data_IF_325481406203
#
_entry.id   IF_325481406203
#
_cell.length_a   1.000
_cell.length_b   1.000
_cell.length_c   1.000
_cell.angle_alpha   90.00
_cell.angle_beta   90.00
_cell.angle_gamma   90.00
#
_symmetry.space_group_name_H-M   'P 1'
#
loop_
_entity.id
_entity.type
_entity.pdbx_description
1 polymer ?
#
# COMPACT_ATOMS: atom_id res chain seq x y z
N UNK A 1 35.50 -8.45 33.32
CA UNK A 1 34.37 -8.95 32.59
C UNK A 1 33.94 -7.30 32.44
N UNK A 2 33.80 -6.86 31.59
CA UNK A 2 33.59 -4.99 31.36
C UNK A 2 32.16 -4.73 30.70
N UNK A 3 31.51 -4.38 31.08
CA UNK A 3 29.71 -4.28 30.66
C UNK A 3 30.41 -3.14 29.82
N UNK A 4 29.94 -3.86 28.59
CA UNK A 4 29.78 -2.83 27.67
C UNK A 4 28.63 -1.70 27.44
N UNK A 5 29.26 -0.71 27.71
CA UNK A 5 28.20 0.55 27.80
C UNK A 5 27.38 1.26 26.38
N UNK A 6 26.32 1.09 26.68
CA UNK A 6 25.41 1.00 25.15
C UNK A 6 25.56 2.44 25.24
N UNK A 7 26.04 3.35 23.85
CA UNK A 7 25.88 4.74 23.77
C UNK A 7 24.49 5.54 23.95
N UNK A 8 24.37 6.17 24.54
CA UNK A 8 22.98 7.05 24.97
C UNK A 8 22.08 7.24 23.84
N UNK A 9 22.46 7.10 22.63
CA UNK A 9 21.80 7.40 21.45
C UNK A 9 20.93 6.19 21.19
N UNK A 10 21.66 5.11 21.00
CA UNK A 10 21.32 3.59 20.35
C UNK A 10 19.93 3.37 21.18
N UNK A 11 20.16 2.98 23.02
CA UNK A 11 19.18 3.40 23.70
C UNK A 11 17.84 3.89 23.59
N UNK A 12 18.12 5.29 23.34
CA UNK A 12 16.76 6.39 23.09
C UNK A 12 16.12 5.41 21.18
N UNK A 13 17.00 4.93 20.70
CA UNK A 13 16.23 4.62 19.52
C UNK A 13 16.15 3.42 19.42
N UNK A 14 15.92 2.44 20.70
CA UNK A 14 15.39 1.43 21.09
C UNK A 14 14.06 1.22 21.90
N UNK A 15 13.87 2.56 22.49
CA UNK A 15 12.76 2.96 22.96
C UNK A 15 11.67 3.36 22.46
N UNK A 16 11.82 4.23 21.42
CA UNK A 16 11.33 5.23 20.35
C UNK A 16 10.94 3.70 19.67
N UNK A 17 11.24 2.65 19.14
CA UNK A 17 11.11 1.77 18.39
C UNK A 17 9.99 0.73 19.30
N UNK A 18 9.99 0.74 20.97
CA UNK A 18 9.15 -0.07 21.35
C UNK A 18 7.93 0.65 21.75
N UNK A 19 8.28 2.19 21.52
CA UNK A 19 6.87 2.84 21.91
C UNK A 19 5.81 3.36 20.56
N UNK A 20 6.72 2.86 19.26
CA UNK A 20 5.92 2.96 17.94
C UNK A 20 4.77 2.23 17.92
N UNK A 21 3.69 3.46 17.44
CA UNK A 21 2.55 3.19 17.22
C UNK A 21 2.17 2.22 16.32
N UNK A 22 1.50 0.89 16.31
CA UNK A 22 1.23 0.22 15.28
C UNK A 22 0.84 0.63 13.93
N UNK A 23 1.79 0.56 12.84
CA UNK A 23 1.63 0.95 11.73
C UNK A 23 2.66 1.72 11.72
N UNK A 24 3.53 1.99 12.10
CA UNK A 24 5.06 3.02 12.46
C UNK A 24 5.75 2.35 11.65
N UNK A 25 5.82 2.77 10.48
CA UNK A 25 7.72 2.79 10.07
C UNK A 25 8.89 3.51 11.34
N UNK A 26 10.25 3.14 11.12
CA UNK A 26 10.70 3.81 11.47
C UNK A 26 10.61 5.89 11.10
N UNK A 27 10.75 6.60 11.85
CA UNK A 27 10.42 7.84 12.20
C UNK A 27 11.54 8.24 10.51
N UNK A 28 10.38 8.37 9.92
CA UNK A 28 11.25 9.22 8.45
C UNK A 28 10.08 10.42 8.20
N UNK A 29 11.08 11.32 7.68
CA UNK A 29 10.56 12.41 7.37
C UNK A 29 9.91 12.89 5.76
N UNK A 30 10.33 11.56 5.37
CA UNK A 30 9.95 11.24 3.47
C UNK A 30 9.37 10.24 3.55
N UNK A 31 8.51 9.86 2.84
CA UNK A 31 8.03 8.53 1.96
C UNK A 31 8.81 7.72 1.80
N UNK A 32 8.50 6.03 1.94
CA UNK A 32 9.09 5.00 1.65
C UNK A 32 8.76 4.63 -0.05
N UNK A 33 9.48 4.96 -0.54
CA UNK A 33 8.92 4.07 -2.10
C UNK A 33 9.15 2.92 -2.51
N UNK A 34 7.85 2.00 -2.59
CA UNK A 34 8.06 0.84 -2.96
C UNK A 34 7.74 0.22 -4.19
N UNK A 35 8.25 -0.87 -4.41
CA UNK A 35 8.39 -1.26 -5.85
C UNK A 35 6.98 -2.95 -5.56
N UNK A 36 5.89 -2.54 -6.47
CA UNK A 36 5.04 -3.64 -6.12
C UNK A 36 5.29 -4.42 -6.31
N UNK A 37 5.52 -6.18 -5.71
CA UNK A 37 6.66 -7.20 -6.26
C UNK A 37 6.12 -8.03 -7.11
N UNK A 38 4.97 -7.94 -7.73
CA UNK A 38 4.05 -8.18 -8.61
C UNK A 38 4.83 -7.64 -9.88
N UNK A 39 5.12 -6.91 -10.22
CA UNK A 39 6.18 -6.04 -11.40
C UNK A 39 6.91 -6.62 -11.68
N UNK A 40 7.67 -7.86 -10.78
CA UNK A 40 8.73 -8.72 -11.40
C UNK A 40 8.24 -10.11 -10.38
N UNK A 41 7.08 -10.60 -11.14
CA UNK A 41 6.90 -12.04 -10.72
C UNK A 41 7.34 -13.38 -11.29
N UNK A 42 8.12 -12.71 -12.63
CA UNK A 42 9.11 -13.87 -13.08
C UNK A 42 10.21 -13.93 -11.83
N UNK A 43 10.74 -13.41 -11.22
CA UNK A 43 11.87 -13.48 -10.10
C UNK A 43 11.59 -14.55 -9.07
N UNK A 44 12.25 -15.16 -8.46
CA UNK A 44 11.72 -15.56 -7.36
C UNK A 44 11.62 -15.16 -5.87
N UNK A 45 10.79 -15.38 -4.97
CA UNK A 45 11.10 -14.43 -3.87
C UNK A 45 12.57 -14.14 -3.06
N UNK A 46 13.40 -15.14 -3.43
CA UNK A 46 14.75 -14.82 -2.60
C UNK A 46 15.26 -13.78 -3.38
N UNK A 47 15.66 -13.73 -4.43
CA UNK A 47 16.34 -12.94 -5.70
C UNK A 47 15.92 -11.66 -5.73
N UNK A 48 14.29 -11.85 -6.18
CA UNK A 48 13.66 -10.15 -6.01
C UNK A 48 14.59 -9.24 -4.70
N UNK A 49 14.60 -9.38 -3.63
CA UNK A 49 15.11 -8.25 -2.96
C UNK A 49 16.19 -7.48 -3.41
N UNK A 50 17.51 -8.08 -4.01
CA UNK A 50 18.41 -7.70 -4.86
C UNK A 50 18.26 -7.13 -5.65
N UNK A 51 17.16 -7.63 -6.86
CA UNK A 51 16.79 -6.52 -7.85
C UNK A 51 16.31 -5.90 -7.83
N UNK A 52 15.29 -5.23 -6.67
CA UNK A 52 14.54 -3.79 -5.90
C UNK A 52 15.51 -2.82 -5.08
N UNK A 53 16.63 -3.62 -4.56
CA UNK A 53 17.81 -2.52 -4.37
C UNK A 53 18.20 -1.92 -5.07
N UNK A 54 18.76 -2.86 -6.33
CA UNK A 54 19.90 -2.58 -7.48
C UNK A 54 18.77 -1.50 -8.09
N UNK A 55 17.53 -1.14 -8.30
CA UNK A 55 17.20 -0.79 -9.29
C UNK A 55 16.34 0.81 -8.38
N UNK A 56 17.18 1.01 -6.86
CA UNK A 56 17.37 2.02 -6.20
C UNK A 56 16.17 2.63 -5.44
N UNK A 57 14.58 1.26 -5.35
CA UNK A 57 13.78 1.47 -4.15
C UNK A 57 14.15 1.48 -2.71
N UNK A 58 13.70 2.02 -1.70
CA UNK A 58 13.13 2.20 -0.36
C UNK A 58 12.82 0.63 -0.06
N UNK A 59 12.55 0.27 -0.31
CA UNK A 59 10.97 -0.96 0.04
C UNK A 59 10.96 -1.70 -0.90
N UNK A 60 9.68 -3.08 -0.46
CA UNK A 60 9.20 -3.19 -1.56
C UNK A 60 7.79 -4.13 -1.06
N UNK A 61 6.57 -3.52 -1.47
CA UNK A 61 5.30 -3.97 -1.34
C UNK A 61 5.25 -5.43 -1.73
N UNK A 62 5.21 -7.07 -0.32
CA UNK A 62 5.43 -8.09 -1.18
C UNK A 62 3.59 -8.39 -1.13
N UNK A 63 3.60 -9.05 -2.53
CA UNK A 63 2.88 -9.98 -3.10
C UNK A 63 2.17 -11.13 -2.30
N UNK A 64 1.66 -11.01 -0.77
CA UNK A 64 1.55 -12.70 -0.35
C UNK A 64 -0.30 -12.87 -1.23
N UNK A 65 -0.58 -13.46 -1.85
CA UNK A 65 -1.52 -13.62 -2.82
C UNK A 65 -1.57 -14.68 -3.60
N UNK A 66 -2.53 -15.48 -4.03
CA UNK A 66 -2.99 -16.67 -4.64
C UNK A 66 -1.66 -16.90 -6.06
N UNK A 67 -2.22 -15.62 -6.60
CA UNK A 67 -1.16 -15.57 -8.12
C UNK A 67 -0.01 -14.55 -7.24
N UNK A 68 0.57 -14.22 -6.27
CA UNK A 68 1.49 -13.03 -5.60
C UNK A 68 3.32 -14.20 -6.05
N UNK A 69 3.97 -13.43 -4.97
CA UNK A 69 5.14 -14.13 -4.93
C UNK A 69 5.37 -15.14 -3.76
N UNK A 70 4.31 -14.65 -2.68
CA UNK A 70 4.18 -15.77 -1.67
C UNK A 70 3.05 -16.48 -1.68
N UNK A 71 2.32 -17.62 -1.98
CA UNK A 71 1.30 -17.65 -1.95
C UNK A 71 0.43 -18.06 -0.16
N UNK A 72 -0.32 -18.15 -0.13
CA UNK A 72 -1.01 -17.61 1.44
C UNK A 72 -1.09 -19.11 2.01
N UNK A 73 -1.44 -19.79 1.70
CA UNK A 73 -2.05 -21.41 1.94
C UNK A 73 -0.53 -22.08 2.08
N UNK A 74 1.20 -21.22 1.53
CA UNK A 74 2.39 -21.48 2.03
C UNK A 74 2.91 -20.89 2.69
N UNK A 75 1.98 -19.94 3.45
CA UNK A 75 2.59 -18.73 4.47
C UNK A 75 4.30 -19.40 4.91
N UNK A 76 3.94 -20.45 6.28
CA UNK A 76 4.48 -20.87 6.60
C UNK A 76 5.57 -21.42 6.01
N UNK A 77 5.84 -21.89 5.04
CA UNK A 77 7.56 -22.08 4.16
C UNK A 77 7.75 -21.19 3.27
N UNK A 78 6.84 -19.77 3.03
CA UNK A 78 7.49 -19.40 1.69
C UNK A 78 7.47 -17.81 2.70
N UNK A 79 6.48 -17.03 3.63
CA UNK A 79 6.62 -15.74 4.21
C UNK A 79 7.47 -15.25 4.79
N UNK A 80 8.43 -16.32 5.70
CA UNK A 80 9.57 -15.62 6.90
C UNK A 80 10.58 -15.62 5.66
N UNK A 81 11.21 -16.77 4.83
CA UNK A 81 12.23 -16.74 4.20
C UNK A 81 12.65 -14.97 2.98
N UNK A 82 11.02 -14.97 2.48
CA UNK A 82 10.90 -13.96 1.75
C UNK A 82 11.18 -12.49 2.67
N UNK A 83 10.66 -12.57 3.46
CA UNK A 83 10.89 -11.30 4.35
C UNK A 83 12.02 -11.00 5.14
N UNK A 84 12.56 -11.99 5.32
CA UNK A 84 14.06 -12.39 5.71
C UNK A 84 15.34 -11.86 4.88
N UNK A 85 15.01 -12.53 3.59
CA UNK A 85 15.60 -12.16 2.22
C UNK A 85 15.92 -10.46 1.98
N UNK A 86 14.38 -9.79 2.27
CA UNK A 86 14.65 -8.57 2.05
C UNK A 86 15.61 -7.52 3.00
N UNK A 87 15.15 -8.02 4.66
CA UNK A 87 15.86 -7.02 5.79
C UNK A 87 17.15 -7.44 5.94
N UNK A 88 17.48 -8.88 5.58
CA UNK A 88 18.93 -9.02 5.08
C UNK A 88 20.01 -8.47 4.68
N UNK A 89 19.55 -8.09 3.61
CA UNK A 89 20.20 -6.93 2.57
C UNK A 89 19.63 -5.60 3.20
N UNK A 90 19.23 -5.00 3.94
CA UNK A 90 18.18 -3.66 4.59
C UNK A 90 17.43 -3.23 3.57
N UNK A 91 16.79 -3.78 2.85
CA UNK A 91 15.40 -3.83 1.75
C UNK A 91 14.75 -3.79 2.85
N UNK A 92 13.57 -2.13 2.93
CA UNK A 92 12.50 -2.30 4.29
C UNK A 92 10.87 -3.20 3.44
N UNK A 93 10.47 -3.54 4.11
CA UNK A 93 9.01 -4.42 3.75
C UNK A 93 7.90 -3.48 4.78
N UNK A 94 7.82 -2.32 4.34
CA UNK A 94 6.58 -1.64 5.12
C UNK A 94 4.91 -1.99 5.10
N UNK A 95 5.04 -2.36 4.26
CA UNK A 95 3.47 -3.63 3.53
C UNK A 95 4.02 -4.74 2.76
N UNK A 96 2.70 -5.25 2.94
CA UNK A 96 2.11 -6.32 2.30
C UNK A 96 1.06 -7.02 1.74
N UNK A 97 0.77 -7.08 0.34
CA UNK A 97 -0.72 -6.54 -0.28
C UNK A 97 -1.08 -7.84 -0.29
N UNK A 98 -2.02 -8.62 0.31
CA UNK A 98 -2.89 -10.03 0.34
C UNK A 98 -3.99 -9.45 -0.41
N UNK A 99 -4.75 -10.99 -0.31
CA UNK A 99 -5.62 -11.29 -0.59
C UNK A 99 -6.73 -11.62 0.68
N UNK A 100 -6.71 -11.10 1.67
CA UNK A 100 -7.36 -11.31 2.84
C UNK A 100 -8.61 -10.71 3.21
N UNK A 101 -9.83 -11.82 3.27
CA UNK A 101 -10.81 -10.74 3.41
C UNK A 101 -11.57 -10.97 4.68
N UNK A 102 -11.01 -11.95 5.43
CA UNK A 102 -12.20 -12.23 6.40
C UNK A 102 -10.65 -13.03 7.53
N UNK A 103 -11.10 -12.10 9.02
CA UNK A 103 -9.98 -12.54 9.53
C UNK A 103 -10.13 -14.07 10.59
N UNK A 104 -11.30 -15.01 10.52
CA UNK A 104 -11.31 -16.26 10.47
C UNK A 104 -10.93 -17.44 9.48
N UNK A 105 -10.52 -17.07 8.66
CA UNK A 105 -9.64 -17.61 7.79
C UNK A 105 -8.66 -18.07 8.17
N UNK A 106 -7.76 -19.26 8.26
CA UNK A 106 -6.41 -19.58 8.76
C UNK A 106 -5.25 -18.83 8.41
N UNK A 107 -5.19 -18.76 6.52
CA UNK A 107 -5.25 -17.73 6.22
C UNK A 107 -4.51 -16.60 6.65
N UNK A 108 -5.34 -15.48 7.20
CA UNK A 108 -5.29 -14.41 7.85
C UNK A 108 -4.66 -14.17 9.39
N UNK A 109 -4.89 -15.30 10.02
CA UNK A 109 -3.88 -15.31 10.99
C UNK A 109 -2.40 -16.07 11.09
N UNK A 110 -2.13 -17.35 9.78
CA UNK A 110 -0.81 -17.69 9.53
C UNK A 110 -0.16 -16.18 9.10
N UNK A 111 -0.76 -15.31 7.58
CA UNK A 111 -0.21 -14.56 7.42
C UNK A 111 0.33 -13.28 7.78
N UNK A 112 -0.86 -12.94 8.64
CA UNK A 112 -0.64 -11.74 9.23
C UNK A 112 0.61 -11.78 10.75
N UNK A 113 -0.10 -13.27 11.32
CA UNK A 113 1.03 -13.86 12.61
C UNK A 113 2.68 -13.79 11.88
N UNK A 114 2.69 -14.23 10.90
CA UNK A 114 4.18 -14.36 10.49
C UNK A 114 5.04 -13.24 10.33
N UNK A 115 4.07 -11.91 9.62
CA UNK A 115 4.20 -10.85 9.34
C UNK A 115 4.94 -9.63 10.43
N UNK A 116 4.15 -10.40 11.71
CA UNK A 116 4.81 -9.62 12.98
C UNK A 116 5.91 -9.70 13.92
N UNK A 117 6.48 -11.06 12.87
CA UNK A 117 7.88 -11.35 13.57
C UNK A 117 8.99 -10.15 12.93
N UNK A 118 8.63 -9.54 11.75
CA UNK A 118 9.74 -8.47 11.06
C UNK A 118 9.01 -7.08 11.42
N UNK A 119 7.89 -7.23 11.86
CA UNK A 119 7.67 -6.03 12.10
C UNK A 119 7.28 -5.04 11.06
N UNK A 120 6.42 -5.67 10.14
CA UNK A 120 5.57 -5.30 8.88
C UNK A 120 4.67 -4.42 9.60
N UNK A 121 4.35 -2.97 8.83
CA UNK A 121 3.35 -2.44 10.05
C UNK A 121 1.99 -2.08 9.23
N UNK A 122 2.24 -2.37 7.70
CA UNK A 122 0.94 -2.23 6.93
C UNK A 122 0.91 -3.70 6.34
N UNK A 123 -0.93 -4.30 6.23
CA UNK A 123 -1.14 -4.49 4.92
C UNK A 123 -2.19 -4.13 4.43
N UNK A 124 -2.04 -4.36 2.83
CA UNK A 124 -3.29 -4.23 2.04
C UNK A 124 -4.70 -5.50 2.13
N UNK A 125 -5.55 -5.12 2.51
CA UNK A 125 -6.57 -6.99 2.62
C UNK A 125 -6.97 -6.66 1.29
N UNK A 126 -7.81 -8.11 0.86
CA UNK A 126 -8.64 -8.18 -0.39
C UNK A 126 -9.64 -7.27 -0.44
N UNK A 127 -10.09 -7.24 -1.82
CA UNK A 127 -11.28 -6.52 -2.27
C UNK A 127 -12.30 -6.89 -2.08
N UNK A 128 -13.06 -5.85 -1.56
CA UNK A 128 -14.87 -6.30 -1.23
C UNK A 128 -15.56 -5.69 -2.17
N UNK A 129 -16.19 -6.96 -3.32
CA UNK A 129 -17.00 -6.19 -4.46
C UNK A 129 -18.01 -5.94 -4.26
N UNK A 130 -18.79 -4.92 -4.94
CA UNK A 130 -19.80 -4.55 -4.74
C UNK A 130 -20.43 -4.36 -5.87
N UNK A 131 -21.84 -4.60 -5.69
CA UNK A 131 -22.63 -5.34 -7.13
C UNK A 131 -24.13 -3.94 -6.78
N UNK A 132 -24.19 -3.68 -7.56
CA UNK A 132 -25.34 -2.70 -7.87
C UNK A 132 -25.58 -1.86 -6.81
N UNK A 133 -26.55 -0.60 -6.80
CA UNK A 133 -26.76 0.60 -5.95
C UNK A 133 -27.91 0.11 -5.01
N UNK A 134 -28.60 -0.71 -4.89
CA UNK A 134 -29.40 -1.46 -3.98
C UNK A 134 -29.11 -2.58 -2.98
N UNK A 135 -27.80 -3.10 -3.98
CA UNK A 135 -27.17 -4.55 -3.08
C UNK A 135 -25.71 -3.82 -1.89
N UNK A 136 -25.26 -2.55 -2.42
CA UNK A 136 -24.38 -1.92 -1.35
C UNK A 136 -25.06 -1.74 -0.28
N UNK A 137 -26.67 -1.06 -0.32
CA UNK A 137 -26.75 -0.89 1.17
C UNK A 137 -27.54 -2.31 2.24
N UNK A 138 -27.49 -3.15 1.31
CA UNK A 138 -27.61 -4.44 1.78
C UNK A 138 -26.10 -5.09 2.00
N UNK A 139 -25.62 -4.89 1.41
CA UNK A 139 -24.14 -5.98 1.84
C UNK A 139 -23.19 -4.89 2.84
N UNK A 140 -23.47 -3.73 3.16
CA UNK A 140 -22.59 -2.68 3.60
C UNK A 140 -22.63 -2.64 5.13
N UNK A 141 -23.49 -4.02 5.80
CA UNK A 141 -22.91 -4.06 7.52
C UNK A 141 -22.61 -5.58 7.12
N UNK A 142 -22.24 -6.52 6.22
CA UNK A 142 -21.18 -7.66 6.23
C UNK A 142 -19.95 -7.27 5.89
N UNK A 143 -19.72 -6.00 5.09
CA UNK A 143 -18.58 -5.79 4.82
C UNK A 143 -17.83 -4.97 5.47
N UNK A 144 -19.11 -4.05 6.72
CA UNK A 144 -18.38 -3.49 7.93
C UNK A 144 -17.97 -4.35 8.96
N UNK A 145 -18.88 -5.51 8.87
CA UNK A 145 -18.21 -6.74 10.26
C UNK A 145 -17.08 -7.15 9.76
N UNK A 146 -16.36 -7.92 8.65
CA UNK A 146 -16.06 -8.47 8.15
C UNK A 146 -14.08 -7.14 7.92
N UNK A 147 -14.66 -6.33 7.82
CA UNK A 147 -13.53 -5.28 7.90
C UNK A 147 -12.80 -4.91 9.50
N UNK A 148 -13.77 -4.99 10.52
CA UNK A 148 -13.85 -4.84 11.90
C UNK A 148 -13.02 -6.25 12.44
N UNK A 149 -13.61 -6.90 12.07
CA UNK A 149 -12.79 -8.70 12.68
C UNK A 149 -11.47 -8.29 11.72
N UNK A 150 -11.53 -8.46 10.75
CA UNK A 150 -9.60 -8.10 9.82
C UNK A 150 -8.71 -7.00 11.17
N UNK A 151 -9.80 -5.62 10.97
CA UNK A 151 -8.56 -4.49 11.90
C UNK A 151 -8.47 -5.46 13.07
N UNK A 152 -9.18 -5.99 14.23
CA UNK A 152 -8.94 -6.35 15.07
C UNK A 152 -8.00 -7.52 15.14
N UNK A 153 -7.97 -8.20 14.43
CA UNK A 153 -6.64 -9.20 13.77
C UNK A 153 -5.31 -8.35 13.69
N UNK A 154 -5.55 -7.21 12.58
CA UNK A 154 -4.44 -6.55 12.44
C UNK A 154 -4.12 -5.97 13.90
N UNK A 155 -5.02 -5.21 14.55
CA UNK A 155 -4.56 -4.82 16.03
C UNK A 155 -3.55 -5.69 17.41
N UNK A 156 -4.38 -7.05 17.34
CA UNK A 156 -3.44 -7.98 17.44
C UNK A 156 -2.12 -8.61 17.16
N UNK A 157 -1.79 -8.33 15.60
CA UNK A 157 -0.48 -8.93 14.74
C UNK A 157 0.41 -7.15 14.86
N UNK A 158 -0.30 -5.93 15.54
CA UNK A 158 0.80 -4.66 15.33
C UNK A 158 0.90 -4.40 13.91
N UNK A 159 -0.48 -4.89 12.54
CA UNK A 159 -0.75 -4.50 11.99
C UNK A 159 -1.63 -3.22 11.48
N UNK A 160 -1.58 -2.44 10.72
CA UNK A 160 -2.62 -1.63 10.24
C UNK A 160 -3.36 -1.72 9.06
N UNK A 161 -4.29 -1.75 9.00
CA UNK A 161 -4.88 -2.15 7.04
C UNK A 161 -5.00 -1.10 6.54
N UNK A 162 -4.77 -0.85 5.55
CA UNK A 162 -5.22 0.27 4.12
C UNK A 162 -5.65 -0.27 3.13
N UNK A 163 -7.43 -0.32 3.23
CA UNK A 163 -7.97 -0.28 2.14
C UNK A 163 -7.68 0.31 0.82
N UNK A 164 -7.65 -0.68 -0.28
CA UNK A 164 -7.20 0.39 -1.53
C UNK A 164 -8.48 0.48 -1.83
N UNK A 165 -9.12 1.82 -2.86
CA UNK A 165 -9.97 2.32 -3.27
C UNK A 165 -9.75 2.21 -4.99
N UNK A 166 -10.65 1.97 -5.51
CA UNK A 166 -11.23 1.42 -6.78
C UNK A 166 -12.42 2.43 -7.52
N UNK A 167 -12.31 2.25 -8.36
CA UNK A 167 -13.35 3.51 -8.88
C UNK A 167 -14.84 2.88 -9.44
N UNK A 168 -14.65 1.32 -9.59
CA UNK A 168 -15.83 0.64 -9.87
C UNK A 168 -15.90 -0.61 -8.92
N UNK A 169 -17.65 -0.37 -8.34
CA UNK A 169 -17.79 -1.65 -7.36
C UNK A 169 -17.78 -3.37 -7.95
N UNK A 170 -17.31 -3.27 -9.06
CA UNK A 170 -16.96 -4.85 -9.25
C UNK A 170 -15.41 -4.98 -8.83
N UNK A 171 -14.34 -4.38 -8.56
CA UNK A 171 -12.80 -4.77 -8.30
C UNK A 171 -12.95 -4.68 -7.01
N UNK A 172 -13.77 -3.39 -6.41
CA UNK A 172 -13.74 -3.07 -5.02
C UNK A 172 -14.49 -1.92 -5.04
N UNK A 173 -14.29 -0.73 -3.74
CA UNK A 173 -14.98 0.48 -3.32
C UNK A 173 -14.34 1.59 -3.60
N UNK A 174 -14.75 2.95 -3.78
CA UNK A 174 -15.01 3.92 -3.92
C UNK A 174 -14.06 4.57 -2.71
N UNK A 175 -13.33 6.08 -2.65
CA UNK A 175 -12.88 6.13 -1.41
C UNK A 175 -14.33 6.32 -0.88
N UNK A 176 -15.57 7.35 -0.90
CA UNK A 176 -16.58 7.53 0.21
C UNK A 176 -17.42 6.40 0.20
N UNK A 177 -17.65 5.14 -0.43
CA UNK A 177 -18.08 3.76 0.15
C UNK A 177 -16.93 3.27 1.07
N UNK A 178 -15.70 3.29 1.16
CA UNK A 178 -14.94 3.05 2.25
C UNK A 178 -14.58 3.67 3.35
N UNK A 179 -14.95 4.91 3.49
CA UNK A 179 -15.54 5.71 4.31
C UNK A 179 -16.64 5.45 4.94
N UNK A 180 -17.75 4.88 4.52
CA UNK A 180 -18.97 4.91 5.32
C UNK A 180 -18.73 3.29 6.03
N UNK A 181 -18.03 1.92 5.20
CA UNK A 181 -16.86 0.74 5.64
C UNK A 181 -16.72 1.51 7.02
N UNK A 182 -15.50 1.97 6.90
CA UNK A 182 -14.67 2.33 8.29
C UNK A 182 -15.09 3.22 9.38
N UNK A 183 -16.16 4.09 9.19
CA UNK A 183 -16.44 5.44 10.14
C UNK A 183 -16.24 4.73 11.76
N UNK A 184 -17.20 3.50 11.45
CA UNK A 184 -16.94 3.18 12.85
C UNK A 184 -15.94 2.42 14.07
N UNK A 185 -14.59 2.13 12.84
CA UNK A 185 -13.92 1.19 13.53
C UNK A 185 -12.78 2.09 13.91
N UNK A 186 -11.94 1.75 15.12
CA UNK A 186 -10.79 2.86 15.02
C UNK A 186 -9.84 2.97 14.23
N UNK A 187 -9.30 4.50 13.56
CA UNK A 187 -8.12 4.77 12.92
C UNK A 187 -7.20 4.64 12.81
N UNK A 188 -6.86 3.61 14.02
CA UNK A 188 -5.67 3.72 13.96
C UNK A 188 -5.26 2.51 13.84
N UNK A 189 -6.35 1.35 13.32
CA UNK A 189 -5.81 0.09 12.78
C UNK A 189 -6.81 -0.04 11.36
N UNK A 190 -7.44 1.02 11.13
CA UNK A 190 -7.86 0.70 9.28
C UNK A 190 -8.05 1.61 9.01
N UNK A 191 -7.62 2.12 7.62
CA UNK A 191 -7.92 3.49 7.06
C UNK A 191 -7.48 2.82 5.55
N UNK A 192 -6.37 3.98 4.49
CA UNK A 192 -6.68 3.82 3.20
C UNK A 192 -5.42 3.59 2.55
N UNK A 193 -5.26 2.38 1.97
CA UNK A 193 -4.09 2.58 0.62
C UNK A 193 -4.37 3.47 -0.74
N UNK A 194 -4.41 4.97 -0.44
CA UNK A 194 -4.71 5.54 -1.75
C UNK A 194 -4.47 5.37 -2.89
N UNK A 195 -5.12 4.97 -3.71
CA UNK A 195 -4.88 5.19 -5.36
C UNK A 195 -5.43 6.27 -5.94
N UNK A 196 -4.25 7.45 -6.33
CA UNK A 196 -4.50 8.44 -6.90
C UNK A 196 -5.32 8.60 -8.54
N UNK A 197 -4.68 7.40 -8.80
CA UNK A 197 -5.65 7.45 -10.00
C UNK A 197 -6.79 7.11 -9.97
N UNK A 198 -7.66 6.35 -9.60
CA UNK A 198 -8.96 5.69 -9.32
C UNK A 198 -9.54 6.92 -8.48
N UNK A 199 -8.39 7.45 -7.84
CA UNK A 199 -9.34 9.01 -6.95
C UNK A 199 -9.67 10.04 -8.03
N UNK A 200 -8.96 10.24 -8.81
CA UNK A 200 -8.84 11.26 -10.19
C UNK A 200 -10.26 10.93 -10.97
N UNK A 201 -10.08 9.38 -11.27
CA UNK A 201 -11.30 9.34 -12.29
C UNK A 201 -12.50 9.21 -11.09
N UNK A 202 -12.90 8.90 -9.92
CA UNK A 202 -13.95 9.24 -8.90
C UNK A 202 -14.09 10.55 -9.06
N UNK A 203 -13.27 11.40 -8.78
CA UNK A 203 -13.41 12.84 -8.90
C UNK A 203 -13.77 13.60 -10.00
N UNK A 204 -13.61 13.04 -10.94
CA UNK A 204 -14.86 13.59 -12.15
C UNK A 204 -13.51 14.44 -12.91
N UNK A 205 -14.04 15.74 -13.08
CA UNK A 205 -13.59 17.27 -13.40
C UNK A 205 -12.59 17.86 -12.43
N UNK A 206 -12.89 17.41 -11.27
CA UNK A 206 -12.66 18.15 -9.56
C UNK A 206 -11.05 17.31 -9.23
N UNK A 207 -10.67 15.73 -10.00
CA UNK A 207 -9.37 14.98 -9.68
C UNK A 207 -9.50 14.93 -7.97
N UNK A 208 -9.12 14.31 -8.09
CA UNK A 208 -8.44 13.46 -6.17
C UNK A 208 -8.34 14.26 -5.23
N UNK A 209 -8.66 15.30 -4.98
CA UNK A 209 -8.41 16.38 -4.49
C UNK A 209 -9.78 16.08 -3.58
N UNK A 210 -11.25 15.95 -3.27
CA UNK A 210 -12.26 15.53 -3.03
C UNK A 210 -12.16 14.26 -1.86
N UNK A 211 -11.87 13.30 -2.99
CA UNK A 211 -11.73 12.19 -2.34
C UNK A 211 -10.17 11.94 -1.54
N UNK A 212 -9.20 12.43 -1.75
CA UNK A 212 -8.47 12.90 -1.02
C UNK A 212 -8.52 13.41 0.61
N UNK A 213 -9.11 14.14 0.05
CA UNK A 213 -9.81 15.29 1.61
C UNK A 213 -10.40 14.21 2.87
N UNK A 214 -11.33 13.06 1.69
CA UNK A 214 -12.01 12.40 2.78
C UNK A 214 -11.21 11.15 3.07
N UNK A 215 -10.05 10.72 2.71
CA UNK A 215 -9.13 9.95 3.00
C UNK A 215 -7.97 10.53 3.82
N UNK A 216 -7.44 11.35 3.89
CA UNK A 216 -6.19 11.88 4.22
C UNK A 216 -6.34 11.62 6.01
N UNK A 217 -7.54 12.24 6.98
CA UNK A 217 -7.52 11.56 8.30
C UNK A 217 -6.89 10.38 8.52
N UNK A 218 -7.24 9.40 7.68
CA UNK A 218 -7.25 7.86 7.56
C UNK A 218 -5.81 7.05 7.15
N UNK A 219 -5.30 7.93 6.31
CA UNK A 219 -4.36 7.56 5.20
C UNK A 219 -2.93 6.33 5.88
N UNK A 220 -3.37 5.48 5.29
CA UNK A 220 -1.93 4.34 5.43
C UNK A 220 -0.70 3.99 4.52
N UNK A 221 -1.44 3.83 3.58
CA UNK A 221 -0.40 3.98 1.88
C UNK A 221 -0.86 4.46 1.31
N UNK A 222 -0.02 4.75 0.30
CA UNK A 222 -0.52 5.27 -1.35
C UNK A 222 -0.16 4.52 -2.36
N UNK A 223 -0.85 4.14 -3.34
CA UNK A 223 -0.78 3.88 -4.48
C UNK A 223 -0.59 4.69 -5.52
N UNK A 224 0.78 4.59 -6.11
CA UNK A 224 0.78 6.13 -7.37
C UNK A 224 0.64 5.71 -8.97
N UNK A 225 -0.42 5.42 -9.76
CA UNK A 225 -0.78 5.29 -10.76
C UNK A 225 -0.79 6.73 -11.82
N UNK A 226 -0.82 6.65 -13.09
CA UNK A 226 -1.25 7.30 -14.23
C UNK A 226 -2.11 6.71 -15.03
N UNK A 227 -2.92 7.47 -15.98
CA UNK A 227 -3.76 7.25 -17.16
C UNK A 227 -3.75 8.29 -18.24
N UNK A 228 -4.20 7.60 -18.82
CA UNK A 228 -5.02 8.84 -20.15
C UNK A 228 -6.17 8.28 -20.61
N UNK A 229 -6.96 9.32 -21.02
CA UNK A 229 -8.40 9.28 -21.32
C UNK A 229 -8.53 8.69 -23.20
N UNK A 230 -8.69 7.43 -23.25
CA UNK A 230 -9.07 6.74 -25.01
C UNK A 230 -10.24 7.32 -24.88
N UNK A 231 -11.13 7.30 -26.07
CA UNK A 231 -12.01 7.57 -26.70
C UNK A 231 -12.13 7.14 -27.97
N UNK A 232 -11.97 5.68 -28.31
CA UNK A 232 -12.75 5.60 -30.20
C UNK A 232 -13.92 6.25 -30.46
N UNK A 233 -13.79 6.37 -31.82
CA UNK A 233 -15.21 7.13 -32.29
C UNK A 233 -16.01 6.21 -32.74
N UNK A 234 -17.05 6.69 -31.95
CA UNK A 234 -18.67 6.33 -31.26
C UNK A 234 -18.33 5.30 -30.46
N UNK A 235 -16.84 5.27 -29.31
CA UNK A 235 -16.96 4.38 -28.43
C UNK A 235 -17.13 5.08 -26.81
N UNK A 236 -17.14 4.16 -25.57
CA UNK A 236 -16.99 4.66 -24.95
C UNK A 236 -16.06 5.17 -24.14
N UNK A 237 -15.91 6.08 -23.06
CA UNK A 237 -14.56 6.77 -23.07
C UNK A 237 -13.72 5.94 -21.64
N UNK A 238 -12.78 5.04 -22.09
CA UNK A 238 -11.74 4.67 -20.96
C UNK A 238 -10.99 5.18 -20.73
N UNK A 239 -10.15 4.70 -19.68
CA UNK A 239 -8.67 5.07 -18.68
C UNK A 239 -7.63 3.95 -19.06
N UNK A 240 -6.93 4.67 -19.67
CA UNK A 240 -5.42 3.31 -20.34
C UNK A 240 -4.59 4.10 -19.29
N UNK A 241 -4.03 2.92 -18.65
CA UNK A 241 -2.82 3.17 -17.88
C UNK A 241 -1.49 3.88 -18.88
N UNK A 242 -1.03 4.60 -18.52
CA UNK A 242 0.33 5.02 -19.37
C UNK A 242 1.47 5.50 -18.18
N UNK A 243 3.07 5.81 -18.00
CA UNK A 243 4.02 6.09 -17.94
C UNK A 243 3.73 7.28 -16.71
N UNK A 244 4.20 7.58 -15.53
CA UNK A 244 3.99 8.54 -14.98
C UNK A 244 4.10 10.40 -15.19
N UNK A 245 3.30 11.07 -14.85
CA UNK A 245 3.85 12.28 -15.75
C UNK A 245 2.61 12.46 -17.29
N UNK A 246 2.32 11.58 -17.73
CA UNK A 246 2.16 11.61 -19.15
C UNK A 246 0.33 11.27 -19.01
N UNK A 247 0.51 11.18 -18.29
CA UNK A 247 -1.53 10.90 -18.39
C UNK A 247 -2.00 11.98 -17.34
N UNK A 248 -3.17 12.15 -16.93
CA UNK A 248 -4.19 13.21 -16.23
C UNK A 248 -3.78 13.65 -14.63
N UNK A 249 -3.14 12.59 -13.88
CA UNK A 249 -3.06 13.44 -12.54
C UNK A 249 -1.95 14.50 -12.51
N UNK A 250 -2.27 15.34 -11.39
CA UNK A 250 -1.86 16.45 -11.25
C UNK A 250 -1.07 15.71 -9.60
N UNK A 251 0.30 15.35 -10.13
CA UNK A 251 1.07 14.58 -9.20
C UNK A 251 2.22 15.70 -8.45
N UNK A 252 2.03 17.34 -8.76
CA UNK A 252 2.70 18.16 -8.13
C UNK A 252 1.48 18.50 -6.74
N UNK A 253 0.49 18.58 -7.21
CA UNK A 253 -0.98 19.11 -6.34
C UNK A 253 -0.53 17.54 -5.33
N UNK A 254 -1.03 16.40 -5.79
CA UNK A 254 -0.86 15.85 -4.95
C UNK A 254 0.22 15.08 -3.78
N UNK A 255 1.43 15.41 -4.37
CA UNK A 255 2.57 15.54 -3.39
C UNK A 255 2.77 16.65 -3.10
N UNK A 256 2.71 17.80 -3.02
CA UNK A 256 2.35 18.74 -1.73
C UNK A 256 1.24 18.64 -1.02
N UNK A 257 -0.20 17.64 -1.37
CA UNK A 257 -0.92 17.70 -0.20
C UNK A 257 -0.15 16.74 0.45
N UNK A 258 -0.14 15.92 0.51
CA UNK A 258 1.10 14.90 0.83
C UNK A 258 1.94 15.54 2.19
N UNK A 259 2.70 16.10 1.40
CA UNK A 259 3.93 16.33 2.42
C UNK A 259 3.33 17.98 3.31
N UNK A 260 2.21 18.72 2.72
CA UNK A 260 1.29 19.46 4.01
C UNK A 260 0.72 18.14 5.16
N UNK A 261 0.22 17.38 4.73
CA UNK A 261 -0.01 16.60 5.68
C UNK A 261 0.61 15.42 6.48
N UNK A 262 1.78 16.20 6.64
CA UNK A 262 3.17 15.31 6.84
C UNK A 262 3.10 13.52 6.71
N UNK A 263 2.54 13.22 5.48
CA UNK A 263 2.35 11.88 5.24
C UNK A 263 3.91 11.39 4.97
N UNK A 264 4.47 10.61 5.92
CA UNK A 264 5.37 9.49 5.63
C UNK A 264 5.56 7.67 5.79
N UNK A 265 3.80 7.79 4.99
CA UNK A 265 3.87 6.23 5.03
C UNK A 265 4.80 5.93 4.18
N UNK A 266 4.37 4.28 3.33
CA UNK A 266 4.70 3.75 1.95
C UNK A 266 3.82 4.60 0.71
N UNK A 267 4.86 4.78 -0.36
CA UNK A 267 4.48 4.75 -1.47
C UNK A 267 4.74 3.64 -2.75
N UNK A 268 3.56 2.88 -3.13
CA UNK A 268 3.61 1.64 -3.70
C UNK A 268 3.87 2.12 -5.30
N UNK A 269 4.24 1.57 -6.27
CA UNK A 269 4.51 1.26 -7.95
C UNK A 269 4.55 0.33 -8.11
N UNK A 270 2.74 0.32 -8.95
CA UNK A 270 2.52 -0.76 -9.39
C UNK A 270 3.21 -1.26 -10.87
N UNK A 271 3.92 -0.22 -11.53
CA UNK A 271 4.33 -0.62 -13.01
C UNK A 271 3.16 -1.06 -14.45
N UNK A 272 1.89 -0.47 -13.71
CA UNK A 272 0.77 -1.71 -14.54
C UNK A 272 0.75 -1.22 -15.81
N UNK A 273 1.41 -0.02 -16.47
CA UNK A 273 1.73 0.58 -17.79
C UNK A 273 2.09 -0.08 -19.55
N UNK A 274 3.37 -1.06 -18.65
CA UNK A 274 4.42 -1.72 -19.55
C UNK A 274 4.17 -3.53 -18.78
N UNK A 275 4.58 -4.16 -19.82
CA UNK A 275 5.08 -5.43 -19.37
C UNK A 275 5.66 -5.59 -18.28
N UNK A 276 5.59 -6.97 -17.34
CA UNK A 276 5.95 -7.10 -15.72
C UNK A 276 7.22 -7.44 -16.30
N UNK A 277 8.28 -6.83 -15.39
CA UNK A 277 9.80 -6.69 -15.47
C UNK A 277 10.18 -5.81 -16.58
N UNK A 278 9.78 -4.84 -17.11
CA UNK A 278 10.26 -3.92 -17.96
C UNK A 278 11.09 -3.01 -17.17
N UNK A 279 12.16 -2.81 -16.88
CA UNK A 279 13.21 -2.49 -16.21
C UNK A 279 13.42 -0.43 -16.41
N UNK A 280 12.84 -0.65 -17.85
CA UNK A 280 13.20 0.75 -18.31
C UNK A 280 11.81 1.66 -17.57
N UNK A 281 10.59 0.98 -17.63
CA UNK A 281 9.26 1.68 -17.35
C UNK A 281 9.54 1.61 -15.53
N UNK A 282 10.05 0.66 -15.01
CA UNK A 282 10.16 0.76 -13.32
C UNK A 282 10.95 2.15 -13.11
N UNK A 283 12.13 2.19 -13.57
CA UNK A 283 13.23 3.27 -13.61
C UNK A 283 12.37 4.89 -13.88
N UNK A 284 11.82 4.77 -14.69
CA UNK A 284 11.16 5.51 -15.37
C UNK A 284 10.43 6.80 -14.40
N UNK A 285 9.45 5.31 -13.92
CA UNK A 285 8.43 5.52 -12.24
C UNK A 285 9.10 6.53 -11.39
N UNK A 286 10.10 5.42 -10.95
CA UNK A 286 10.92 5.16 -10.04
C UNK A 286 11.46 7.05 -9.88
N UNK A 287 12.19 7.17 -10.96
CA UNK A 287 12.53 8.66 -10.81
C UNK A 287 11.60 9.38 -10.80
N UNK A 288 10.31 9.87 -11.54
CA UNK A 288 9.10 10.38 -11.14
C UNK A 288 8.92 10.78 -10.20
N UNK A 289 8.87 9.79 -9.51
CA UNK A 289 8.44 9.65 -7.73
C UNK A 289 9.13 10.27 -6.98
N UNK A 290 10.80 10.17 -7.07
CA UNK A 290 11.65 10.16 -6.42
C UNK A 290 11.83 12.24 -6.53
N UNK A 291 11.55 12.56 -7.81
CA UNK A 291 11.92 14.11 -8.31
C UNK A 291 10.53 14.97 -7.68
N UNK A 292 8.96 14.16 -7.60
CA UNK A 292 7.50 14.93 -6.59
C UNK A 292 8.54 15.28 -5.21
N UNK A 293 8.53 14.01 -4.70
CA UNK A 293 8.54 13.85 -3.38
C UNK A 293 10.26 15.00 -3.03
N UNK A 294 10.97 14.75 -3.56
CA UNK A 294 12.16 16.10 -3.72
C UNK A 294 11.70 17.39 -3.47
N UNK A 295 10.87 17.47 -4.84
CA UNK A 295 10.09 18.88 -4.81
C UNK A 295 9.15 19.50 -3.45
N UNK A 296 8.59 18.34 -3.08
CA UNK A 296 7.41 18.83 -1.85
C UNK A 296 8.27 18.64 -0.41
N UNK A 297 8.59 17.75 -0.53
CA UNK A 297 9.21 17.68 0.80
C UNK A 297 10.83 18.02 1.03
N UNK A 298 11.26 18.85 0.22
CA UNK A 298 12.87 19.10 0.49
C UNK A 298 12.62 21.06 0.76
N UNK A 299 11.37 21.42 0.80
CA UNK A 299 11.56 22.70 1.06
C UNK A 299 11.87 23.24 2.83
#
# INVERSE_FOLDING_TARGET
MAAGAVLPGVARSVEQAAQARPGAMLPRSTPCVCLYSKVLIKVGYIDLPMIVQALGFDGVDLSVEHDGHVLPDKAENQLMPALEACTGIGLDVPMITTGLTKAQDRESEEVLGLATYIRVPFFRPGNWKFTGPVEIEMQLPYVQRDVANLALLGRYTKMAMGIHNYMDGAEGAAVADISRVIRPIDPQWVGYDFDVAYATREGGPAGFEGPLGIALPRLKMVTVRDFKWDQPPGGARTAKPCPLGDGVVDFAKFFAALAKARFAGPITLPVDHSPAGEVEAIKHDLAFVRKQIAAAYGG
#
